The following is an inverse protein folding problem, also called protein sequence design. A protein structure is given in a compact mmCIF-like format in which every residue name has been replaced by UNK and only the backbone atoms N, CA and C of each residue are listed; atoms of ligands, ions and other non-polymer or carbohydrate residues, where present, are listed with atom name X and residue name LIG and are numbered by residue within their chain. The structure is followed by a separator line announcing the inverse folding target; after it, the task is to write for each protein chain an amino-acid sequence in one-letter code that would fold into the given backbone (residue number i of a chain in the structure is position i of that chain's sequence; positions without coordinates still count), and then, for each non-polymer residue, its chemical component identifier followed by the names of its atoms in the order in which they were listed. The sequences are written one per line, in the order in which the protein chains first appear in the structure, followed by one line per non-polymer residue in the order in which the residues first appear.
data_IF_878379347404
#
_entry.id   IF_878379347404
#
_cell.length_a   1.000
_cell.length_b   1.000
_cell.length_c   1.000
_cell.angle_alpha   90.00
_cell.angle_beta   90.00
_cell.angle_gamma   90.00
#
_symmetry.space_group_name_H-M   'P 1'
#
loop_
_entity.id
_entity.type
_entity.pdbx_description
1 polymer ?
#
# COMPACT_ATOMS: atom_id res chain seq x y z
N UNK A 1 0.71 14.17 -24.43
CA UNK A 1 1.32 13.56 -23.67
C UNK A 1 1.52 14.07 -22.30
N UNK A 2 1.41 13.78 -21.02
CA UNK A 2 1.02 13.71 -19.65
C UNK A 2 2.79 14.18 -19.15
N UNK A 3 3.10 14.94 -18.33
CA UNK A 3 4.55 14.70 -17.46
C UNK A 3 4.08 13.80 -16.76
N UNK A 4 5.04 12.89 -16.75
CA UNK A 4 5.95 12.06 -15.45
C UNK A 4 6.03 12.93 -14.37
N UNK A 5 5.55 12.99 -13.00
CA UNK A 5 6.53 13.41 -11.97
C UNK A 5 7.04 12.11 -11.25
N UNK A 6 8.48 12.06 -11.96
CA UNK A 6 9.20 11.27 -10.76
C UNK A 6 9.47 11.70 -9.45
N UNK A 7 8.90 10.42 -8.36
CA UNK A 7 9.19 10.95 -6.83
C UNK A 7 10.46 10.46 -6.61
N UNK A 8 11.63 10.87 -6.80
CA UNK A 8 12.86 10.68 -6.52
C UNK A 8 12.83 10.39 -5.10
N UNK A 9 13.23 8.37 -4.49
CA UNK A 9 13.68 8.31 -3.75
C UNK A 9 15.39 8.38 -3.14
N UNK A 10 15.84 9.10 -3.04
CA UNK A 10 17.37 9.64 -2.18
C UNK A 10 17.68 8.17 -1.42
N UNK A 11 18.44 7.41 -1.89
CA UNK A 11 19.22 6.36 -0.96
C UNK A 11 20.88 7.19 -0.75
N UNK A 12 20.90 7.37 0.38
CA UNK A 12 21.69 8.07 1.49
C UNK A 12 22.84 7.11 1.42
N UNK A 13 23.92 6.41 1.23
CA UNK A 13 25.13 5.69 1.21
C UNK A 13 26.53 7.09 1.09
N UNK A 14 27.45 6.91 2.47
CA UNK A 14 28.32 7.69 2.52
C UNK A 14 29.39 7.50 1.83
N UNK A 15 29.51 8.80 0.72
CA UNK A 15 31.07 8.56 0.34
C UNK A 15 32.32 9.40 1.02
N UNK A 16 33.12 8.57 1.01
CA UNK A 16 34.36 9.39 0.80
C UNK A 16 34.83 10.48 0.57
N UNK A 17 35.71 11.66 1.21
CA UNK A 17 35.82 12.76 0.93
C UNK A 17 37.41 12.67 0.35
N UNK A 18 37.59 12.84 -0.90
CA UNK A 18 38.66 12.81 -1.67
C UNK A 18 38.74 14.62 -2.27
N UNK A 19 39.95 15.19 -2.46
CA UNK A 19 39.69 16.54 -2.06
C UNK A 19 39.98 16.71 -3.47
N UNK A 20 39.91 18.32 -4.18
CA UNK A 20 40.48 19.61 -5.25
C UNK A 20 40.38 19.43 -6.76
N UNK A 21 40.18 20.54 -7.70
CA UNK A 21 40.29 21.80 -7.25
C UNK A 21 39.50 22.26 -7.50
N UNK A 22 39.41 23.55 -7.32
CA UNK A 22 38.17 24.75 -8.14
C UNK A 22 38.12 25.41 -9.22
N UNK A 23 37.08 25.48 -9.83
CA UNK A 23 37.22 26.43 -10.85
C UNK A 23 36.35 27.19 -11.54
N UNK A 24 36.55 28.33 -12.24
CA UNK A 24 36.12 29.95 -12.39
C UNK A 24 34.45 30.15 -12.68
N UNK A 25 33.88 31.26 -11.77
CA UNK A 25 32.91 31.69 -12.64
C UNK A 25 33.07 32.50 -13.75
N UNK A 26 31.51 32.27 -14.72
CA UNK A 26 31.45 33.25 -15.47
C UNK A 26 29.86 33.50 -15.93
N UNK A 27 29.52 34.64 -15.99
CA UNK A 27 27.98 35.48 -15.37
C UNK A 27 27.24 35.02 -16.58
N UNK A 28 25.90 34.95 -15.41
CA UNK A 28 24.48 34.73 -16.50
C UNK A 28 23.80 35.42 -17.06
N UNK A 29 23.43 35.20 -18.37
CA UNK A 29 22.34 36.17 -19.18
C UNK A 29 21.23 35.94 -18.60
N UNK A 30 20.40 37.49 -17.96
CA UNK A 30 18.85 37.41 -17.60
C UNK A 30 17.97 36.76 -19.01
N UNK A 31 17.09 36.62 -18.93
CA UNK A 31 16.32 35.47 -19.74
C UNK A 31 15.06 36.18 -18.88
N UNK A 32 14.53 37.31 -19.42
CA UNK A 32 12.88 37.88 -18.89
C UNK A 32 11.95 36.39 -19.39
N UNK A 33 11.05 35.79 -18.43
CA UNK A 33 9.86 35.57 -19.02
C UNK A 33 8.31 36.31 -19.42
N UNK A 34 8.06 35.90 -19.97
CA UNK A 34 6.50 36.43 -20.26
C UNK A 34 5.36 35.99 -19.75
N UNK A 35 4.79 37.14 -19.16
CA UNK A 35 3.67 37.38 -18.45
C UNK A 35 2.34 36.11 -18.75
N UNK A 36 1.98 35.83 -17.65
CA UNK A 36 0.99 34.76 -18.34
C UNK A 36 -0.29 35.58 -18.00
N UNK A 37 -0.74 35.44 -19.20
CA UNK A 37 -2.10 35.49 -19.56
C UNK A 37 -3.45 35.04 -18.64
N UNK A 38 -4.13 35.39 -17.64
CA UNK A 38 -5.31 35.18 -16.37
C UNK A 38 -6.25 34.52 -17.88
N UNK A 39 -6.60 33.32 -16.94
CA UNK A 39 -7.47 32.23 -17.84
C UNK A 39 -8.53 32.31 -16.40
N UNK A 40 -10.10 32.37 -16.93
CA UNK A 40 -10.61 32.24 -15.55
C UNK A 40 -11.04 31.10 -14.84
N UNK A 41 -10.32 30.89 -13.71
CA UNK A 41 -10.94 29.30 -13.06
C UNK A 41 -12.40 29.03 -13.54
N UNK A 42 -12.80 28.17 -14.32
CA UNK A 42 -14.20 27.48 -13.89
C UNK A 42 -13.93 26.56 -12.63
N UNK A 43 -14.62 27.39 -11.69
CA UNK A 43 -14.81 26.06 -10.47
C UNK A 43 -16.05 24.85 -11.22
N UNK A 44 -14.73 24.04 -11.21
CA UNK A 44 -15.56 22.49 -11.37
C UNK A 44 -16.01 22.13 -9.86
N UNK A 45 -17.39 22.17 -9.60
CA UNK A 45 -17.85 21.68 -8.71
C UNK A 45 -17.60 20.18 -8.20
N UNK A 46 -16.84 19.86 -7.61
CA UNK A 46 -15.78 18.75 -7.34
C UNK A 46 -17.09 18.12 -6.89
N UNK A 47 -17.42 16.92 -6.96
CA UNK A 47 -18.74 16.47 -6.32
C UNK A 47 -18.79 15.44 -5.55
N UNK A 48 -19.89 16.00 -4.16
CA UNK A 48 -19.56 15.76 -2.58
C UNK A 48 -19.37 14.36 -2.76
N UNK A 49 -18.42 14.56 -1.94
CA UNK A 49 -18.21 12.79 -1.59
C UNK A 49 -19.20 12.33 -0.84
N UNK A 50 -19.62 11.61 -1.12
CA UNK A 50 -20.88 10.79 -0.87
C UNK A 50 -20.56 9.57 0.14
N UNK A 51 -19.82 9.92 1.46
CA UNK A 51 -19.35 8.82 2.35
C UNK A 51 -20.28 7.73 2.29
N UNK A 52 -19.77 6.61 2.37
CA UNK A 52 -20.35 5.23 2.41
C UNK A 52 -21.37 5.38 3.88
N UNK A 53 -22.03 4.39 3.98
CA UNK A 53 -23.01 3.99 5.11
C UNK A 53 -21.97 2.76 6.12
N UNK A 54 -22.51 3.01 7.54
CA UNK A 54 -21.35 2.21 8.38
C UNK A 54 -21.26 0.24 7.63
N UNK A 55 -21.94 0.27 7.54
CA UNK A 55 -22.66 -1.31 6.81
C UNK A 55 -21.92 -1.01 5.74
N UNK A 56 -21.78 -0.10 4.22
CA UNK A 56 -21.44 -0.52 3.20
C UNK A 56 -19.45 -0.61 3.55
N UNK A 57 -19.28 0.70 4.31
CA UNK A 57 -17.34 0.58 4.92
C UNK A 57 -17.49 -0.47 5.69
N UNK A 58 -17.77 -1.47 5.95
CA UNK A 58 -17.83 -3.01 6.46
C UNK A 58 -17.12 -3.71 5.21
N UNK A 59 -18.45 -3.82 4.10
CA UNK A 59 -18.18 -4.43 3.20
C UNK A 59 -17.20 -3.73 2.47
N UNK A 60 -16.77 -3.06 2.10
CA UNK A 60 -15.50 -1.96 1.28
C UNK A 60 -14.12 -3.00 2.11
N UNK A 61 -14.25 -2.61 3.60
CA UNK A 61 -12.94 -3.38 3.60
C UNK A 61 -12.92 -4.90 3.89
N UNK A 62 -13.83 -5.80 3.73
CA UNK A 62 -14.00 -7.27 3.49
C UNK A 62 -13.87 -7.37 2.15
N UNK A 63 -13.94 -6.80 1.06
CA UNK A 63 -13.56 -6.51 -0.66
C UNK A 63 -12.35 -6.25 -1.34
N UNK A 64 -11.74 -4.82 0.24
CA UNK A 64 -10.10 -4.64 0.24
C UNK A 64 -9.12 -5.69 0.25
N UNK A 65 -9.24 -6.62 1.77
CA UNK A 65 -9.08 -7.76 2.06
C UNK A 65 -8.87 -8.83 1.17
N UNK A 66 -9.86 -9.11 0.10
CA UNK A 66 -10.01 -10.20 -1.12
C UNK A 66 -9.28 -9.54 -2.34
N UNK A 67 -9.16 -8.20 -2.57
CA UNK A 67 -8.31 -7.96 -3.78
C UNK A 67 -6.90 -7.74 -2.94
N UNK A 68 -6.70 -7.29 -2.04
CA UNK A 68 -5.22 -7.60 -1.40
C UNK A 68 -4.76 -8.53 -1.62
N UNK A 69 -5.48 -10.16 -0.71
CA UNK A 69 -4.91 -11.20 -0.93
C UNK A 69 -4.93 -11.77 -3.17
N UNK A 70 -6.04 -11.74 -3.28
CA UNK A 70 -5.87 -11.91 -5.55
C UNK A 70 -4.56 -11.07 -5.53
N UNK A 71 -4.11 -9.72 -5.91
CA UNK A 71 -3.14 -9.25 -6.04
C UNK A 71 -1.69 -10.13 -5.71
N UNK A 72 -1.80 -9.96 -4.32
CA UNK A 72 -0.19 -10.42 -3.93
C UNK A 72 -0.29 -12.55 -4.09
N UNK A 73 -1.33 -13.70 -4.08
CA UNK A 73 -1.29 -14.34 -4.22
C UNK A 73 -1.40 -15.18 -5.56
N UNK A 74 -2.25 -14.28 -6.57
CA UNK A 74 -2.37 -14.83 -8.03
C UNK A 74 -1.56 -13.61 -9.00
N UNK A 75 -2.17 -12.52 -9.28
CA UNK A 75 -1.35 -11.61 -10.06
C UNK A 75 -0.17 -11.34 -10.44
N UNK A 76 0.22 -10.49 -8.70
CA UNK A 76 1.43 -10.47 -8.63
C UNK A 76 2.71 -11.72 -8.83
N UNK A 77 2.67 -12.97 -8.74
CA UNK A 77 2.82 -14.39 -9.12
C UNK A 77 3.22 -14.29 -10.34
N UNK A 78 1.88 -14.44 -11.40
CA UNK A 78 2.00 -14.25 -12.89
C UNK A 78 2.70 -14.02 -13.31
N UNK A 79 2.61 -12.31 -12.99
CA UNK A 79 3.68 -11.39 -13.77
C UNK A 79 5.16 -11.69 -13.40
N UNK A 80 5.22 -11.78 -12.61
CA UNK A 80 6.89 -12.65 -11.76
C UNK A 80 7.09 -13.82 -12.82
N UNK A 81 6.33 -14.65 -12.78
CA UNK A 81 6.83 -15.91 -13.86
C UNK A 81 7.04 -15.56 -14.94
N UNK A 82 5.98 -14.58 -15.67
CA UNK A 82 5.93 -14.29 -17.02
C UNK A 82 7.35 -13.75 -17.35
N UNK A 83 7.73 -12.39 -16.30
CA UNK A 83 9.16 -11.63 -16.24
C UNK A 83 10.57 -12.85 -16.36
N UNK A 84 10.09 -13.66 -15.98
CA UNK A 84 11.13 -14.48 -16.09
C UNK A 84 11.03 -15.76 -17.08
N UNK A 85 10.09 -16.21 -17.45
CA UNK A 85 10.17 -16.57 -18.83
C UNK A 85 10.61 -16.08 -19.85
N UNK A 86 10.11 -14.67 -20.08
CA UNK A 86 10.81 -13.71 -21.36
C UNK A 86 12.41 -13.43 -20.97
N UNK A 87 12.70 -13.99 -19.76
CA UNK A 87 13.84 -13.26 -19.54
C UNK A 87 14.10 -12.13 -19.04
N UNK A 88 13.20 -11.32 -18.90
CA UNK A 88 12.97 -10.25 -18.80
C UNK A 88 13.60 -9.56 -17.15
N UNK A 89 14.15 -8.31 -16.64
CA UNK A 89 14.86 -7.94 -15.54
C UNK A 89 13.46 -7.60 -15.31
N UNK A 90 12.83 -8.65 -13.89
CA UNK A 90 11.96 -8.20 -12.94
C UNK A 90 12.50 -7.02 -12.09
N UNK A 91 11.45 -6.01 -12.19
CA UNK A 91 11.83 -5.13 -11.44
C UNK A 91 12.60 -5.48 -9.61
N UNK A 92 13.44 -4.68 -9.10
CA UNK A 92 13.75 -5.06 -7.77
C UNK A 92 12.89 -5.33 -6.36
N UNK A 93 12.20 -6.59 -6.71
CA UNK A 93 11.28 -6.48 -5.41
C UNK A 93 9.75 -7.19 -6.08
N UNK A 94 8.72 -7.38 -5.13
CA UNK A 94 7.22 -7.88 -5.61
C UNK A 94 6.77 -6.94 -5.39
N UNK A 95 6.91 -5.74 -5.97
CA UNK A 95 6.09 -3.99 -5.88
C UNK A 95 5.46 -4.50 -7.63
N UNK A 96 4.37 -4.56 -7.74
CA UNK A 96 3.34 -4.66 -8.88
C UNK A 96 2.96 -4.10 -9.59
N UNK A 97 2.95 -2.48 -9.04
CA UNK A 97 2.64 -1.65 -9.54
C UNK A 97 4.19 -1.39 -10.89
N UNK A 98 5.64 -1.49 -9.99
CA UNK A 98 6.63 -1.38 -10.85
C UNK A 98 6.65 -2.22 -12.09
N UNK A 99 6.46 -3.37 -11.42
CA UNK A 99 5.96 -4.50 -12.57
C UNK A 99 5.35 -4.49 -13.71
N UNK A 100 4.18 -3.66 -13.65
CA UNK A 100 3.07 -3.40 -14.59
C UNK A 100 4.02 -1.72 -15.74
N UNK A 101 4.37 -1.35 -14.96
CA UNK A 101 5.30 -0.05 -15.80
C UNK A 101 6.06 -0.49 -16.46
N UNK A 102 6.74 -1.30 -15.82
CA UNK A 102 7.81 -2.40 -17.00
C UNK A 102 7.69 -2.66 -18.16
N UNK A 103 6.17 -3.93 -18.42
CA UNK A 103 5.49 -4.30 -19.12
C UNK A 103 4.87 -3.18 -20.15
N UNK A 104 4.23 -1.64 -19.58
CA UNK A 104 4.01 -0.90 -20.20
C UNK A 104 4.92 -0.32 -21.09
N UNK A 105 6.17 -0.37 -20.41
CA UNK A 105 7.42 0.77 -21.40
C UNK A 105 7.76 -0.54 -22.52
N UNK A 106 7.71 -1.92 -22.04
CA UNK A 106 7.84 -2.55 -23.04
C UNK A 106 7.60 -2.51 -23.91
N UNK A 107 5.97 -2.94 -23.74
CA UNK A 107 5.04 -2.56 -25.06
C UNK A 107 4.99 -1.18 -25.88
N UNK A 108 5.27 0.13 -25.18
CA UNK A 108 5.56 0.91 -25.93
C UNK A 108 6.44 0.92 -27.02
N UNK A 109 7.59 0.43 -26.55
CA UNK A 109 8.79 -0.23 -27.39
C UNK A 109 8.67 -1.33 -28.51
N UNK A 110 7.49 -1.87 -27.98
CA UNK A 110 7.29 -2.86 -29.20
C UNK A 110 5.77 -3.36 -29.24
N UNK A 111 4.99 -2.86 -30.51
CA UNK A 111 3.49 -2.92 -30.14
C UNK A 111 3.19 -4.72 -30.17
N UNK A 112 3.87 -5.53 -30.41
CA UNK A 112 3.66 -6.71 -30.87
C UNK A 112 3.68 -7.35 -29.52
N UNK A 113 4.36 -6.98 -28.47
CA UNK A 113 4.64 -7.23 -27.28
C UNK A 113 3.32 -7.33 -26.42
N UNK A 114 2.89 -7.83 -25.93
CA UNK A 114 1.28 -8.32 -25.48
C UNK A 114 0.23 -8.04 -25.94
N UNK A 115 0.21 -8.55 -27.14
CA UNK A 115 -0.53 -7.49 -28.68
C UNK A 115 -2.01 -7.72 -27.83
N UNK A 116 -2.35 -9.13 -27.29
CA UNK A 116 -3.76 -9.15 -26.79
C UNK A 116 -4.04 -8.35 -25.61
N UNK A 117 -3.42 -7.67 -25.12
CA UNK A 117 -4.01 -6.44 -24.22
C UNK A 117 -3.27 -4.69 -24.51
N UNK A 118 -4.35 -3.64 -24.04
CA UNK A 118 -3.50 -2.46 -24.53
C UNK A 118 -2.78 -1.66 -23.01
N UNK A 119 -2.05 -0.97 -23.26
CA UNK A 119 -1.26 -0.32 -22.34
C UNK A 119 -2.57 0.50 -21.36
N UNK A 120 -3.48 0.90 -22.07
CA UNK A 120 -5.06 1.39 -21.03
C UNK A 120 -5.42 0.48 -20.06
N UNK A 121 -5.63 -0.86 -20.28
CA UNK A 121 -5.84 -1.61 -19.29
C UNK A 121 -5.04 -2.29 -18.46
N UNK A 122 -3.59 -1.98 -19.47
CA UNK A 122 -2.48 -1.95 -17.95
C UNK A 122 -2.20 -0.73 -16.85
N UNK A 123 -2.77 0.26 -17.23
CA UNK A 123 -3.09 1.82 -16.45
C UNK A 123 -4.04 1.35 -15.44
N UNK A 124 -5.07 0.66 -15.71
CA UNK A 124 -6.43 0.54 -15.35
C UNK A 124 -5.70 -0.67 -14.10
N UNK A 125 -5.01 -1.70 -14.32
CA UNK A 125 -4.15 -2.56 -13.21
C UNK A 125 -3.73 -1.92 -12.27
N UNK A 126 -2.94 -1.08 -12.93
CA UNK A 126 -2.06 -0.20 -11.55
C UNK A 126 -3.21 0.71 -10.83
N UNK A 127 -4.32 0.95 -11.46
CA UNK A 127 -5.31 1.91 -10.66
C UNK A 127 -5.71 1.19 -9.64
N UNK A 128 -6.13 0.00 -9.85
CA UNK A 128 -6.66 -1.07 -9.36
C UNK A 128 -6.11 -1.34 -7.85
N UNK A 129 -4.74 -1.36 -7.79
CA UNK A 129 -3.94 -1.64 -6.69
C UNK A 129 -3.68 -0.15 -6.26
N UNK A 130 -2.98 0.83 -6.86
CA UNK A 130 -3.39 1.84 -6.04
C UNK A 130 -4.49 2.23 -5.34
N UNK A 131 -6.34 2.07 -5.89
CA UNK A 131 -7.02 2.06 -4.58
C UNK A 131 -7.48 0.97 -3.96
N UNK A 132 -6.53 -0.06 -3.79
CA UNK A 132 -6.09 -0.99 -2.42
C UNK A 132 -5.49 -0.34 -1.41
N UNK A 133 -4.35 -0.21 -2.38
CA UNK A 133 -2.97 0.41 -1.37
C UNK A 133 -2.82 1.86 -0.54
N UNK A 134 -4.23 2.23 -1.14
CA UNK A 134 -4.03 3.69 -0.48
C UNK A 134 -6.07 3.62 0.07
N UNK A 135 -6.09 2.54 0.20
CA UNK A 135 -7.49 2.24 0.99
C UNK A 135 -9.13 3.34 0.64
N UNK A 136 -9.00 3.32 -0.70
CA UNK A 136 -9.92 4.46 -1.31
C UNK A 136 -11.29 3.44 -1.78
N UNK A 137 -12.10 3.56 -0.21
CA UNK A 137 -13.42 2.43 0.30
C UNK A 137 -13.95 2.99 -1.24
N UNK A 138 -14.52 4.25 -1.36
CA UNK A 138 -15.46 4.03 -2.06
C UNK A 138 -15.81 3.61 -3.79
N UNK A 139 -14.17 3.72 -4.18
CA UNK A 139 -13.66 3.34 -5.22
C UNK A 139 -13.39 1.99 -5.31
N UNK A 140 -13.19 1.17 -4.03
CA UNK A 140 -13.15 -0.08 -3.77
C UNK A 140 -14.54 -0.40 -4.03
N UNK A 141 -15.61 -0.13 -3.50
CA UNK A 141 -16.98 -0.73 -3.26
C UNK A 141 -17.69 -0.54 -4.63
N UNK A 142 -17.51 0.12 -5.23
CA UNK A 142 -18.00 0.78 -6.58
C UNK A 142 -17.59 -0.21 -7.59
N UNK A 143 -16.01 -0.52 -7.64
CA UNK A 143 -15.17 -0.94 -8.97
C UNK A 143 -14.42 -1.81 -9.07
N UNK A 144 -14.49 -2.64 -7.47
CA UNK A 144 -14.40 -4.11 -7.24
C UNK A 144 -14.20 -5.22 -8.72
N UNK A 145 -15.35 -5.40 -8.99
CA UNK A 145 -15.62 -6.39 -10.08
C UNK A 145 -14.98 -5.98 -10.76
N UNK A 146 -14.52 -4.91 -11.53
CA UNK A 146 -14.10 -4.24 -12.86
C UNK A 146 -12.26 -4.48 -12.14
N UNK A 147 -11.78 -4.14 -11.20
CA UNK A 147 -10.81 -4.69 -10.71
C UNK A 147 -10.04 -5.88 -11.04
N UNK A 148 -10.88 -6.71 -10.85
CA UNK A 148 -10.60 -7.81 -11.01
C UNK A 148 -10.91 -8.62 -12.38
N UNK A 149 -11.62 -8.07 -12.70
CA UNK A 149 -12.17 -8.35 -14.39
C UNK A 149 -10.40 -7.92 -14.78
N UNK A 150 -9.95 -6.26 -14.77
CA UNK A 150 -8.94 -6.24 -14.81
C UNK A 150 -7.25 -7.02 -15.00
N UNK A 151 -7.60 -6.81 -13.63
CA UNK A 151 -6.41 -8.58 -13.59
C UNK A 151 -6.33 -9.94 -14.23
N UNK A 152 -7.39 -10.50 -14.09
CA UNK A 152 -7.77 -11.55 -15.26
C UNK A 152 -7.48 -11.14 -16.45
N UNK A 153 -7.71 -10.30 -17.03
CA UNK A 153 -7.18 -9.86 -18.57
C UNK A 153 -5.66 -9.94 -18.77
N UNK A 154 -5.11 -8.87 -17.39
CA UNK A 154 -3.61 -8.81 -17.43
C UNK A 154 -2.78 -10.48 -17.28
N UNK A 155 -3.61 -11.30 -16.50
CA UNK A 155 -3.05 -12.50 -16.52
C UNK A 155 -3.23 -13.34 -17.81
N UNK A 156 -4.26 -13.52 -18.24
CA UNK A 156 -4.21 -13.94 -19.72
C UNK A 156 -3.31 -13.40 -20.70
N UNK A 157 -3.29 -11.82 -21.03
CA UNK A 157 -2.43 -11.50 -21.60
C UNK A 157 -0.66 -11.79 -21.66
N UNK A 158 -0.61 -11.99 -20.07
CA UNK A 158 0.77 -13.03 -19.77
C UNK A 158 0.92 -14.45 -19.96
N UNK A 159 0.22 -15.14 -20.56
CA UNK A 159 -0.13 -16.25 -20.63
C UNK A 159 -0.44 -16.92 -19.32
N UNK A 160 -1.03 -16.57 -18.44
CA UNK A 160 -0.94 -17.79 -16.89
C UNK A 160 -2.44 -17.33 -16.51
N UNK A 161 -3.00 -18.32 -17.78
CA UNK A 161 -4.70 -18.64 -17.27
C UNK A 161 -5.50 -19.59 -16.26
N UNK A 162 -4.55 -20.04 -15.60
CA UNK A 162 -4.84 -20.61 -13.97
C UNK A 162 -5.16 -19.62 -12.83
N UNK A 163 -4.12 -18.66 -13.20
CA UNK A 163 -4.32 -17.50 -12.15
C UNK A 163 -5.40 -16.75 -12.32
N UNK A 164 -5.83 -16.40 -13.64
CA UNK A 164 -7.06 -15.62 -14.42
C UNK A 164 -8.04 -16.55 -13.87
N UNK A 165 -8.12 -18.18 -14.21
CA UNK A 165 -9.33 -18.34 -13.74
C UNK A 165 -9.82 -18.15 -12.08
N UNK A 166 -8.46 -18.40 -11.23
CA UNK A 166 -8.53 -18.45 -9.92
C UNK A 166 -9.13 -16.93 -9.53
N UNK A 167 -8.55 -15.94 -10.34
CA UNK A 167 -9.61 -14.63 -9.93
C UNK A 167 -10.77 -14.73 -9.99
N UNK A 168 -11.60 -15.06 -11.39
CA UNK A 168 -12.68 -15.57 -11.69
C UNK A 168 -13.83 -16.20 -11.05
N UNK A 169 -12.50 -17.18 -10.17
CA UNK A 169 -13.54 -18.44 -9.28
C UNK A 169 -14.03 -17.17 -7.86
N UNK A 170 -12.64 -16.41 -7.40
CA UNK A 170 -12.57 -15.35 -6.65
C UNK A 170 -13.72 -14.09 -6.42
N UNK A 171 -13.95 -13.68 -7.88
CA UNK A 171 -14.52 -12.83 -8.72
C UNK A 171 -16.05 -13.11 -7.74
N UNK A 172 -16.82 -14.96 -8.71
CA UNK A 172 -17.56 -15.81 -8.46
C UNK A 172 -18.18 -15.63 -6.46
N UNK A 173 -17.45 -15.86 -6.29
CA UNK A 173 -17.26 -16.19 -4.50
C UNK A 173 -17.82 -14.65 -4.14
N UNK A 174 -17.02 -14.00 -3.98
CA UNK A 174 -17.23 -12.50 -3.54
C UNK A 174 -18.55 -11.76 -3.95
N UNK A 175 -19.34 -12.39 -5.02
CA UNK A 175 -20.66 -12.46 -5.46
C UNK A 175 -21.69 -13.11 -4.85
N UNK A 176 -21.42 -14.16 -4.40
CA UNK A 176 -21.82 -14.91 -3.29
C UNK A 176 -21.79 -14.40 -1.41
N UNK A 177 -21.25 -13.30 -1.25
CA UNK A 177 -20.74 -12.85 -0.20
C UNK A 177 -19.84 -13.45 0.90
N UNK A 178 -19.09 -14.39 -0.18
CA UNK A 178 -18.62 -15.39 0.86
C UNK A 178 -16.97 -15.04 1.06
N UNK A 179 -16.89 -13.82 1.78
CA UNK A 179 -15.43 -13.06 2.15
C UNK A 179 -14.53 -13.79 2.39
N UNK A 180 -14.98 -14.59 3.76
CA UNK A 180 -13.85 -15.30 4.73
C UNK A 180 -13.60 -16.34 4.11
N UNK A 181 -13.90 -17.22 3.06
CA UNK A 181 -13.40 -18.00 2.29
C UNK A 181 -12.38 -17.68 1.09
N UNK A 182 -12.27 -16.33 1.03
CA UNK A 182 -11.29 -16.28 0.32
C UNK A 182 -9.50 -15.78 0.58
N UNK A 183 -9.96 -15.17 1.77
CA UNK A 183 -8.48 -14.50 1.87
C UNK A 183 -7.70 -16.12 2.84
N UNK A 184 -6.18 -15.94 3.27
CA UNK A 184 -5.40 -17.15 3.83
C UNK A 184 -5.53 -18.01 3.45
N UNK A 185 -5.17 -18.28 1.85
CA UNK A 185 -4.62 -19.53 1.53
C UNK A 185 -3.24 -20.28 1.82
N UNK A 186 -2.49 -19.07 2.10
CA UNK A 186 -1.21 -19.78 3.19
C UNK A 186 -1.20 -19.84 4.61
N UNK A 187 -0.49 -20.97 5.06
CA UNK A 187 -0.71 -21.05 7.01
C UNK A 187 0.99 -20.65 7.03
N UNK A 188 1.04 -19.11 7.95
CA UNK A 188 2.20 -18.76 8.79
C UNK A 188 2.82 -19.97 10.01
N UNK A 189 4.08 -20.32 9.20
CA UNK A 189 5.10 -20.64 10.25
C UNK A 189 6.12 -20.08 10.76
N UNK A 190 6.33 -19.17 11.61
CA UNK A 190 7.34 -18.03 12.17
C UNK A 190 8.17 -19.00 12.75
N UNK A 191 8.01 -20.25 13.12
CA UNK A 191 9.44 -20.72 13.74
C UNK A 191 10.59 -21.68 13.00
N UNK A 192 10.35 -20.91 11.51
CA UNK A 192 11.11 -21.18 10.34
C UNK A 192 12.56 -19.93 10.80
N UNK A 193 13.76 -20.82 10.65
CA UNK A 193 15.04 -19.97 10.75
C UNK A 193 14.92 -19.40 9.27
N UNK A 194 14.85 -19.62 8.52
CA UNK A 194 15.04 -19.46 6.86
C UNK A 194 13.84 -18.30 6.26
N UNK A 195 14.14 -17.85 5.22
CA UNK A 195 13.29 -17.08 4.46
C UNK A 195 12.13 -18.00 4.22
N UNK A 196 10.81 -17.28 3.96
CA UNK A 196 9.90 -18.66 3.19
C UNK A 196 9.12 -17.32 3.02
N UNK A 197 9.08 -17.36 1.37
CA UNK A 197 7.88 -16.86 1.16
C UNK A 197 6.56 -16.47 1.61
N UNK A 198 6.01 -18.29 1.36
CA UNK A 198 4.64 -18.61 2.02
C UNK A 198 4.58 -17.67 3.31
N UNK A 199 5.31 -17.30 4.33
CA UNK A 199 5.40 -17.00 6.09
C UNK A 199 5.13 -15.64 4.96
N UNK A 200 6.32 -15.27 4.57
CA UNK A 200 6.30 -13.48 4.05
C UNK A 200 5.11 -13.03 3.93
N UNK A 201 4.38 -13.80 2.89
CA UNK A 201 2.54 -13.73 2.30
C UNK A 201 1.68 -13.25 3.35
N UNK A 202 2.00 -14.62 4.38
CA UNK A 202 0.42 -14.85 5.40
C UNK A 202 1.16 -13.36 6.17
N UNK A 203 2.16 -13.06 6.72
CA UNK A 203 2.43 -12.27 7.50
C UNK A 203 1.86 -10.60 6.85
N UNK A 204 1.74 -10.29 5.53
CA UNK A 204 1.70 -9.23 4.72
C UNK A 204 0.27 -9.19 4.72
N UNK A 205 -0.29 -10.23 4.78
CA UNK A 205 -1.74 -10.78 4.91
C UNK A 205 -2.07 -10.00 6.29
N UNK A 206 -1.95 -10.73 7.12
CA UNK A 206 -1.81 -10.40 8.40
C UNK A 206 -1.81 -8.48 9.43
N UNK A 207 -0.84 -8.08 8.62
CA UNK A 207 -0.47 -6.71 8.51
C UNK A 207 -1.16 -5.64 7.91
N UNK A 208 -1.34 -6.32 6.68
CA UNK A 208 -2.78 -5.36 5.61
C UNK A 208 -3.99 -5.72 6.68
N UNK A 209 -4.28 -6.55 7.37
CA UNK A 209 -5.65 -6.55 7.89
C UNK A 209 -5.88 -6.15 8.99
N UNK A 210 -4.73 -5.70 9.74
CA UNK A 210 -4.88 -4.87 10.92
C UNK A 210 -4.07 -3.82 11.05
N UNK A 211 -3.89 -3.42 9.29
CA UNK A 211 -3.96 -1.66 9.33
C UNK A 211 -5.10 -1.15 9.02
N UNK A 212 -6.05 -2.30 8.34
CA UNK A 212 -7.55 -1.75 7.66
C UNK A 212 -8.15 -1.83 8.53
N UNK A 213 -8.45 -2.68 9.46
CA UNK A 213 -9.36 -3.68 10.23
C UNK A 213 -9.26 -2.16 11.95
N UNK A 214 -8.20 -1.76 12.30
CA UNK A 214 -7.68 -1.51 13.56
C UNK A 214 -7.07 -0.03 13.58
N UNK A 215 -5.89 0.55 12.85
CA UNK A 215 -4.57 1.18 12.52
C UNK A 215 -6.00 2.34 11.54
N UNK A 216 -6.47 2.32 10.47
CA UNK A 216 -7.04 3.32 9.71
C UNK A 216 -8.11 3.55 9.96
N UNK A 217 -9.34 2.95 10.50
CA UNK A 217 -10.43 3.54 11.38
C UNK A 217 -9.94 4.42 12.77
N UNK A 218 -8.82 4.34 13.64
CA UNK A 218 -8.66 4.96 14.70
C UNK A 218 -7.87 6.14 14.19
N UNK A 219 -6.73 5.89 13.39
CA UNK A 219 -6.18 7.13 12.66
C UNK A 219 -6.97 8.10 12.35
N UNK A 220 -8.02 8.06 11.47
CA UNK A 220 -9.42 8.59 11.01
C UNK A 220 -9.66 9.04 11.94
N UNK A 221 -10.76 8.73 12.92
CA UNK A 221 -11.20 9.21 14.26
C UNK A 221 -10.17 10.46 14.72
N UNK A 222 -9.11 10.03 15.16
CA UNK A 222 -8.23 11.03 15.76
C UNK A 222 -8.14 12.34 15.01
N UNK A 223 -7.71 12.40 13.58
CA UNK A 223 -7.85 13.30 13.05
C UNK A 223 -8.87 13.88 12.48
N UNK A 224 -10.42 13.50 12.57
CA UNK A 224 -11.50 14.10 12.55
C UNK A 224 -11.98 14.78 14.10
N UNK A 225 -11.52 14.49 15.21
CA UNK A 225 -11.67 14.65 16.53
C UNK A 225 -10.75 15.96 16.51
N UNK A 226 -9.64 16.24 16.25
CA UNK A 226 -8.45 16.76 16.42
C UNK A 226 -8.26 18.08 15.07
N UNK A 227 -8.69 17.88 14.18
CA UNK A 227 -8.55 18.91 13.64
C UNK A 227 -9.72 19.75 12.53
N UNK A 228 -10.33 20.81 13.05
CA UNK A 228 -11.25 21.30 12.00
C UNK A 228 -11.07 21.50 10.55
N UNK A 229 -9.95 21.83 10.45
CA UNK A 229 -9.32 21.51 8.26
C UNK A 229 -9.37 20.49 7.69
N UNK A 230 -9.48 19.44 8.81
CA UNK A 230 -9.25 18.17 7.81
C UNK A 230 -10.30 17.32 7.78
N UNK A 231 -11.51 18.08 7.00
CA UNK A 231 -12.66 17.97 6.22
C UNK A 231 -12.74 16.28 5.87
N UNK A 232 -13.36 15.49 6.57
CA UNK A 232 -13.30 13.31 6.31
C UNK A 232 -12.02 13.28 5.75
N UNK A 233 -11.08 12.84 7.11
CA UNK A 233 -10.01 12.05 6.59
C UNK A 233 -10.10 10.73 6.03
N UNK A 234 -9.87 10.24 4.68
CA UNK A 234 -10.12 8.96 4.44
C UNK A 234 -9.47 7.83 4.75
N UNK A 235 -9.45 6.79 4.68
CA UNK A 235 -8.77 5.31 5.42
C UNK A 235 -7.42 5.36 4.38
N UNK A 236 -6.90 6.47 3.94
CA UNK A 236 -5.34 6.10 3.86
C UNK A 236 -4.78 6.21 4.39
N UNK A 237 -3.83 5.17 5.11
CA UNK A 237 -3.16 5.22 6.32
C UNK A 237 -2.08 6.33 6.10
N UNK A 238 -0.91 5.75 4.72
CA UNK A 238 -0.34 6.89 4.08
C UNK A 238 -0.17 8.31 4.50
N UNK A 239 -1.31 8.95 3.61
CA UNK A 239 -1.93 10.11 3.81
C UNK A 239 -2.05 10.84 5.65
N UNK A 240 -2.43 10.01 6.13
CA UNK A 240 -3.10 10.32 7.14
C UNK A 240 -1.94 10.35 8.50
N UNK A 241 -0.86 9.42 7.85
CA UNK A 241 0.21 9.24 9.00
C UNK A 241 1.38 10.78 8.68
N UNK A 242 1.33 10.87 7.18
CA UNK A 242 1.83 11.87 7.00
C UNK A 242 1.35 13.36 7.24
N UNK A 243 -0.13 13.38 7.51
CA UNK A 243 -0.83 14.49 8.10
C UNK A 243 -0.32 14.73 9.37
N UNK A 244 -0.76 13.29 10.21
CA UNK A 244 -0.12 13.74 11.43
C UNK A 244 1.55 14.05 11.26
N UNK A 245 2.71 13.53 10.85
CA UNK A 245 3.93 14.11 11.34
C UNK A 245 4.04 15.35 10.72
N UNK A 246 3.26 15.77 9.82
CA UNK A 246 3.22 17.19 9.27
C UNK A 246 2.78 18.21 10.16
N UNK A 247 1.79 17.88 11.31
CA UNK A 247 0.79 18.58 12.23
C UNK A 247 1.91 18.76 13.12
N UNK A 248 2.62 17.23 13.79
CA UNK A 248 3.57 17.43 14.61
C UNK A 248 4.79 17.98 15.05
N UNK A 249 5.08 18.63 13.53
CA UNK A 249 6.60 19.28 12.67
C UNK A 249 6.14 21.03 13.06
N UNK A 250 4.65 21.00 13.12
CA UNK A 250 4.06 22.32 13.07
C UNK A 250 4.10 23.03 14.74
N UNK A 251 4.83 22.42 15.55
CA UNK A 251 4.63 23.24 16.95
C UNK A 251 3.47 22.21 17.57
N UNK A 252 2.35 21.72 16.67
CA UNK A 252 1.01 21.53 17.03
C UNK A 252 0.82 20.84 18.47
N UNK A 253 0.71 20.58 19.84
CA UNK A 253 0.29 19.99 20.62
C UNK A 253 -0.41 19.07 20.58
N UNK A 254 -0.59 18.00 19.18
CA UNK A 254 -1.78 17.54 18.85
C UNK A 254 -1.71 15.77 19.02
N UNK A 255 -0.34 15.52 20.26
CA UNK A 255 0.11 14.46 20.85
C UNK A 255 0.76 15.06 21.99
N UNK A 256 0.53 15.89 22.45
CA UNK A 256 1.15 16.85 23.57
C UNK A 256 0.36 17.08 24.70
N UNK A 257 -0.12 16.05 25.19
CA UNK A 257 -0.58 16.05 26.90
C UNK A 257 0.34 15.37 27.69
N UNK A 258 1.57 16.07 27.73
CA UNK A 258 2.16 16.09 28.53
C UNK A 258 2.99 15.04 28.78
N UNK A 259 2.75 13.95 28.32
CA UNK A 259 3.67 12.47 28.59
C UNK A 259 4.46 11.89 27.51
N UNK A 260 4.79 12.09 26.44
CA UNK A 260 5.16 11.54 25.36
C UNK A 260 6.70 11.27 25.31
N UNK A 261 7.38 10.22 25.19
CA UNK A 261 8.47 9.74 24.44
C UNK A 261 9.06 10.84 23.67
N UNK A 262 10.47 10.67 23.77
CA UNK A 262 11.24 11.83 22.50
C UNK A 262 11.15 10.83 21.07
N UNK A 263 10.12 9.98 20.58
CA UNK A 263 10.52 9.25 19.81
C UNK A 263 9.41 8.77 18.53
N UNK A 264 8.38 10.05 19.13
CA UNK A 264 6.74 9.84 18.07
C UNK A 264 7.26 9.94 16.48
N UNK A 265 8.19 11.10 16.09
CA UNK A 265 8.54 11.20 14.78
C UNK A 265 9.18 9.60 14.45
N UNK A 266 10.00 9.18 15.00
CA UNK A 266 10.32 7.98 14.30
C UNK A 266 9.30 6.73 14.54
N UNK A 267 8.19 6.77 15.59
CA UNK A 267 7.46 6.05 15.45
C UNK A 267 5.88 6.32 14.23
N UNK A 268 6.39 7.44 13.89
CA UNK A 268 5.35 8.10 12.60
C UNK A 268 6.30 7.06 11.37
N UNK A 269 7.68 7.32 11.15
CA UNK A 269 8.15 7.08 10.23
C UNK A 269 8.50 5.73 9.83
N UNK A 270 8.63 4.76 10.94
CA UNK A 270 8.57 3.37 10.98
C UNK A 270 6.79 2.78 10.58
N UNK A 271 5.70 3.38 11.23
CA UNK A 271 4.13 3.00 10.67
C UNK A 271 4.22 3.29 9.01
N UNK A 272 4.69 4.29 8.72
CA UNK A 272 4.58 5.01 7.55
C UNK A 272 5.80 3.55 6.56
N UNK A 273 6.73 3.32 6.89
CA UNK A 273 7.50 2.12 6.33
C UNK A 273 6.99 0.89 6.54
N UNK A 274 6.27 0.41 7.66
CA UNK A 274 5.50 -0.58 7.56
C UNK A 274 4.42 -0.83 7.01
N UNK A 275 3.65 0.32 6.69
CA UNK A 275 2.43 0.14 5.30
C UNK A 275 3.22 0.08 3.73
N UNK A 276 4.13 1.40 3.89
CA UNK A 276 5.10 0.76 2.89
C UNK A 276 5.34 -0.58 2.12
N UNK A 277 6.14 -0.95 3.25
CA UNK A 277 6.55 -2.70 2.65
C UNK A 277 5.26 -3.39 3.01
N UNK A 278 4.10 -3.18 3.31
CA UNK A 278 2.96 -3.71 3.53
C UNK A 278 2.07 -3.99 1.91
N UNK A 279 2.15 -2.58 1.26
CA UNK A 279 1.43 -2.01 0.27
C UNK A 279 2.45 -2.74 -0.93
N UNK A 280 3.67 -2.21 -0.74
CA UNK A 280 4.42 -2.51 -2.02
C UNK A 280 5.38 -3.98 -1.94
N UNK A 281 4.76 -4.93 -1.69
CA UNK A 281 5.29 -6.27 -1.82
C UNK A 281 6.52 -6.58 -0.93
N UNK A 282 7.80 -6.16 0.08
CA UNK A 282 8.68 -5.80 0.43
C UNK A 282 8.36 -7.12 1.23
N UNK A 283 8.65 -8.15 0.95
CA UNK A 283 7.94 -10.06 1.65
C UNK A 283 9.51 -10.10 2.73
N UNK A 284 10.69 -9.90 2.43
CA UNK A 284 11.84 -10.50 3.12
C UNK A 284 12.01 -9.20 3.77
N UNK A 285 11.58 -8.03 3.70
CA UNK A 285 11.75 -6.95 4.73
C UNK A 285 10.60 -6.88 6.02
N UNK A 286 9.10 -7.38 5.39
CA UNK A 286 8.05 -7.90 6.44
C UNK A 286 8.64 -8.60 7.34
N UNK A 287 8.86 -10.20 7.01
CA UNK A 287 9.33 -11.22 7.81
C UNK A 287 10.50 -10.92 8.48
N UNK A 288 11.41 -9.82 8.24
CA UNK A 288 12.03 -9.47 9.15
C UNK A 288 11.76 -8.72 10.22
N UNK A 289 11.21 -7.89 9.81
CA UNK A 289 10.74 -6.41 10.76
C UNK A 289 8.76 -6.57 11.57
N UNK A 290 8.30 -7.25 10.93
CA UNK A 290 7.21 -7.68 11.33
C UNK A 290 6.40 -7.43 12.75
N UNK A 291 7.83 -8.04 14.00
CA UNK A 291 7.83 -7.42 15.40
C UNK A 291 7.77 -5.93 15.53
N UNK A 292 9.29 -5.25 15.22
CA UNK A 292 9.01 -3.42 14.79
C UNK A 292 7.58 -2.55 14.33
N UNK A 293 6.83 -3.16 13.38
CA UNK A 293 5.59 -2.37 12.80
C UNK A 293 4.83 -2.63 13.55
N UNK A 294 4.71 -3.76 14.39
CA UNK A 294 3.49 -3.85 15.46
C UNK A 294 3.55 -3.16 16.27
N UNK A 295 4.71 -3.42 16.70
CA UNK A 295 5.52 -1.85 18.25
C UNK A 295 5.35 -0.82 17.78
N UNK A 296 5.16 -0.24 16.53
CA UNK A 296 5.00 1.43 15.88
C UNK A 296 4.04 1.60 16.01
N UNK A 297 3.14 0.53 15.54
CA UNK A 297 1.81 0.84 15.10
C UNK A 297 1.04 0.61 16.98
N UNK A 298 1.53 -0.04 17.84
CA UNK A 298 1.25 -0.03 19.09
C UNK A 298 1.55 0.83 20.20
N UNK A 299 2.89 1.84 19.62
CA UNK A 299 3.20 2.90 20.43
C UNK A 299 2.10 4.43 19.68
N UNK A 300 1.91 4.39 18.33
CA UNK A 300 0.99 5.23 17.81
C UNK A 300 -0.61 5.02 18.31
N UNK A 301 -1.18 3.90 18.39
CA UNK A 301 -1.93 3.91 18.93
C UNK A 301 -2.53 4.80 20.53
N UNK A 302 -1.36 4.12 20.85
CA UNK A 302 -0.79 5.15 21.93
C UNK A 302 -0.75 6.45 21.91
N UNK A 303 -0.30 6.87 21.58
CA UNK A 303 -0.21 8.47 20.99
C UNK A 303 -1.29 8.74 21.02
N UNK A 304 -2.44 8.16 20.10
CA UNK A 304 -3.66 8.85 19.77
C UNK A 304 -4.78 8.58 20.50
N UNK A 305 -4.84 7.84 21.61
CA UNK A 305 -5.25 7.11 22.78
C UNK A 305 -6.23 6.88 22.33
N UNK A 306 -6.43 5.91 21.93
CA UNK A 306 -7.29 4.57 21.37
C UNK A 306 -6.76 3.55 22.14
N UNK A 307 -7.17 2.91 23.30
CA UNK A 307 -7.11 2.00 24.02
C UNK A 307 -7.59 0.68 23.53
N UNK A 308 -8.57 1.12 23.47
CA UNK A 308 -9.69 -0.16 22.66
C UNK A 308 -8.47 -0.53 21.07
N UNK A 309 -8.59 -0.08 20.50
CA UNK A 309 -7.69 -0.68 18.91
C UNK A 309 -6.15 -0.89 19.49
N UNK A 310 -6.05 -0.84 20.59
CA UNK A 310 -4.15 -1.05 20.99
C UNK A 310 -4.61 -2.26 21.59
N UNK A 311 -5.65 -2.44 22.62
CA UNK A 311 -5.65 -4.11 23.16
C UNK A 311 -5.85 -5.26 21.86
N UNK A 312 -6.96 -4.53 20.89
CA UNK A 312 -6.70 -5.66 19.66
C UNK A 312 -5.82 -5.53 19.26
N UNK A 313 -5.02 -4.75 18.83
CA UNK A 313 -3.75 -4.99 18.29
C UNK A 313 -2.74 -5.66 18.55
N UNK A 314 -2.48 -5.51 20.02
CA UNK A 314 -1.26 -5.98 20.80
C UNK A 314 -2.18 -7.51 20.91
N UNK A 315 -3.65 -8.44 21.25
CA UNK A 315 -4.09 -9.43 21.31
C UNK A 315 -3.13 -10.00 19.17
N UNK A 316 -3.36 -9.58 18.71
CA UNK A 316 -2.83 -9.68 17.25
C UNK A 316 -1.26 -10.53 17.80
N UNK A 317 -0.08 -9.35 18.07
CA UNK A 317 1.03 -9.61 18.20
C UNK A 317 1.33 -10.63 19.38
N UNK A 318 0.92 -10.60 20.49
CA UNK A 318 0.82 -11.70 21.04
C UNK A 318 0.60 -13.12 20.90
N UNK A 319 0.04 -12.91 20.10
CA UNK A 319 -0.66 -14.55 19.31
C UNK A 319 0.32 -14.84 18.19
N UNK A 320 0.79 -13.78 17.14
CA UNK A 320 2.24 -14.32 16.58
C UNK A 320 3.18 -14.44 17.28
N UNK A 321 3.59 -13.78 18.47
CA UNK A 321 4.89 -14.20 19.31
C UNK A 321 4.61 -15.36 19.83
N UNK A 322 3.29 -16.17 20.14
CA UNK A 322 3.07 -16.72 20.98
C UNK A 322 3.14 -18.40 19.78
N UNK A 323 2.80 -17.69 18.87
CA UNK A 323 3.05 -19.03 17.53
C UNK A 323 4.57 -19.62 17.20
N UNK A 324 5.56 -18.17 17.06
CA UNK A 324 6.73 -18.07 16.63
C UNK A 324 7.40 -18.86 18.12
N UNK A 325 7.28 -18.66 19.02
CA UNK A 325 7.37 -19.24 20.50
C UNK A 325 7.38 -20.62 20.33
N UNK A 326 6.07 -20.97 20.26
CA UNK A 326 5.40 -22.60 20.16
C UNK A 326 5.75 -23.52 19.11
N UNK A 327 6.28 -23.06 17.94
CA UNK A 327 6.28 -23.14 16.18
C UNK A 327 4.90 -24.05 15.63
N UNK A 328 3.62 -23.38 16.67
CA UNK A 328 2.72 -23.54 15.88
C UNK A 328 2.25 -22.94 14.54
N UNK A 329 1.68 -23.71 13.89
CA UNK A 329 0.96 -22.66 12.37
C UNK A 329 -0.26 -21.92 12.55
N UNK A 330 -0.64 -20.92 12.05
CA UNK A 330 -1.67 -19.49 12.57
C UNK A 330 -2.40 -20.13 11.03
N UNK A 331 -3.57 -19.75 10.87
CA UNK A 331 -4.42 -19.14 9.67
C UNK A 331 -4.55 -17.50 9.66
N UNK A 332 -4.11 -16.91 8.52
CA UNK A 332 -4.29 -15.05 8.38
C UNK A 332 -5.87 -15.12 8.56
N UNK A 333 -6.61 -16.12 8.35
CA UNK A 333 -8.24 -15.96 8.53
C UNK A 333 -8.28 -15.65 9.66
N UNK A 334 -7.78 -15.93 10.85
CA UNK A 334 -7.90 -15.67 12.07
C UNK A 334 -7.84 -14.55 12.59
N UNK A 335 -7.26 -13.69 11.96
CA UNK A 335 -7.05 -12.17 11.89
C UNK A 335 -7.85 -11.76 11.22
N UNK A 336 -8.42 -11.55 10.36
CA UNK A 336 -9.52 -10.96 9.00
C UNK A 336 -10.88 -10.95 9.27
#
# INVERSE_FOLDING_TARGET
MPSYCSYGWETNTPSTVETLPKETNTPSTEQTQPKETNTPSTEENQPEVKNLSLEDERKAISIANCLFFVLNEHVSPAINRYFFKQNLLAPTGNDFAESIYKLISEKNNNMDFLSKISSGDLYEAVQGRNCICHLNIEKIYSNWEQILCCWAIVCDAVDEPESSNSIREVRNRMNQQSFKALVGARSLRLAIPDYNEGNAFALTEILFASMLKILAPSIRRFLTSTTTDFQCPSLDVFQNLKEILRLSRAGGNLLNNGEFPTDVENTLKVSIEARNSVCHGRYFKILRDWQIYFVSWLALLDAIKDCEAKKKLKKVLDKLIESKNKGFSIKPTRFI
#
